data_IF_850185801561
#
_entry.id   IF_850185801561
#
_cell.length_a   1.000
_cell.length_b   1.000
_cell.length_c   1.000
_cell.angle_alpha   90.00
_cell.angle_beta   90.00
_cell.angle_gamma   90.00
#
_symmetry.space_group_name_H-M   'P 1'
#
loop_
_entity.id
_entity.type
_entity.pdbx_description
1 polymer ?
#
# COMPACT_ATOMS: atom_id res chain seq x y z
N UNK A 1 -7.47 1.54 19.17
CA UNK A 1 -7.12 0.65 18.19
C UNK A 1 -7.79 1.01 17.10
N UNK A 2 -9.26 1.00 16.73
CA UNK A 2 -9.73 1.75 15.91
C UNK A 2 -9.38 2.13 14.97
N UNK A 3 -9.08 3.17 15.11
CA UNK A 3 -8.13 4.67 14.44
C UNK A 3 -7.33 4.01 13.73
N UNK A 4 -6.37 3.98 14.60
CA UNK A 4 -4.82 3.17 14.35
C UNK A 4 -4.93 1.90 12.93
N UNK A 5 -6.11 1.12 13.45
CA UNK A 5 -6.79 -0.04 12.26
C UNK A 5 -6.61 0.62 10.70
N UNK A 6 -7.72 1.56 11.03
CA UNK A 6 -8.19 2.50 9.94
C UNK A 6 -6.92 3.32 9.04
N UNK A 7 -6.26 3.75 9.92
CA UNK A 7 -4.83 4.52 8.91
C UNK A 7 -4.02 2.94 8.50
N UNK A 8 -3.80 2.21 9.51
CA UNK A 8 -2.79 1.05 8.52
C UNK A 8 -3.73 0.49 7.47
N UNK A 9 -5.48 0.18 7.30
CA UNK A 9 -5.88 -0.11 6.38
C UNK A 9 -5.69 0.99 5.08
N UNK A 10 -5.84 2.44 5.52
CA UNK A 10 -5.40 3.22 4.80
C UNK A 10 -4.00 3.23 3.95
N UNK A 11 -3.10 3.25 4.27
CA UNK A 11 -1.22 3.15 4.32
C UNK A 11 -1.42 2.03 3.55
N UNK A 12 -1.89 0.92 4.29
CA UNK A 12 -1.17 -0.22 2.98
C UNK A 12 -2.26 -0.97 1.72
N UNK A 13 -3.39 -0.29 1.88
CA UNK A 13 -3.99 -0.24 0.29
C UNK A 13 -3.88 0.55 -0.49
N UNK A 14 -3.12 2.05 -0.06
CA UNK A 14 -2.71 2.80 -1.14
C UNK A 14 -1.56 2.70 -1.85
N UNK A 15 -0.41 1.57 -0.85
CA UNK A 15 0.93 0.93 -1.31
C UNK A 15 0.54 -0.07 -2.63
N UNK A 16 -0.62 -0.90 -1.82
CA UNK A 16 -0.86 -2.10 -3.17
C UNK A 16 -1.35 -1.55 -4.16
N UNK A 17 -2.60 -0.50 -4.26
CA UNK A 17 -3.33 0.44 -5.34
C UNK A 17 -1.86 0.93 -6.42
N UNK A 18 -1.12 1.69 -5.77
CA UNK A 18 -0.14 2.34 -6.41
C UNK A 18 1.31 1.24 -7.17
N UNK A 19 1.15 -0.17 -6.16
CA UNK A 19 2.56 -1.06 -6.69
C UNK A 19 1.60 -1.81 -8.07
N UNK A 20 0.21 -2.09 -7.86
CA UNK A 20 -0.28 -2.75 -8.71
C UNK A 20 -0.58 -1.66 -10.52
N UNK A 21 -0.48 -0.62 -10.05
CA UNK A 21 -0.91 0.76 -11.01
C UNK A 21 0.22 1.17 -11.32
N UNK A 22 1.18 0.71 -10.98
CA UNK A 22 2.97 1.63 -11.84
C UNK A 22 3.15 -0.20 -12.55
N UNK A 23 3.04 -1.19 -11.82
CA UNK A 23 3.26 -2.63 -12.37
C UNK A 23 2.85 -2.46 -13.91
N UNK A 24 1.69 -2.05 -14.09
CA UNK A 24 0.68 -2.09 -15.40
C UNK A 24 1.33 -0.90 -16.27
N UNK A 25 1.39 0.19 -15.58
CA UNK A 25 1.99 1.14 -16.47
C UNK A 25 3.12 0.95 -17.10
N UNK A 26 3.90 0.50 -16.22
CA UNK A 26 5.88 0.26 -16.88
C UNK A 26 5.79 -0.66 -18.16
N UNK A 27 4.91 -0.73 -18.77
CA UNK A 27 4.94 -1.55 -19.91
C UNK A 27 5.22 -0.52 -20.76
N UNK A 28 5.34 0.81 -20.42
CA UNK A 28 5.01 2.02 -21.94
C UNK A 28 5.80 3.13 -21.15
N UNK A 29 7.14 3.52 -22.12
CA UNK A 29 7.62 4.84 -22.02
C UNK A 29 8.47 5.37 -20.81
N UNK A 30 9.56 5.11 -20.70
CA UNK A 30 10.56 5.62 -19.99
C UNK A 30 11.17 7.07 -19.61
N UNK A 31 10.83 7.94 -20.35
CA UNK A 31 11.58 9.62 -20.02
C UNK A 31 10.43 10.64 -19.92
N UNK A 32 9.27 10.18 -20.33
CA UNK A 32 8.70 10.86 -19.67
C UNK A 32 7.74 10.95 -18.66
N UNK A 33 8.11 9.78 -17.95
CA UNK A 33 7.72 9.09 -17.12
C UNK A 33 7.74 9.81 -15.46
N UNK A 34 8.84 10.67 -15.19
CA UNK A 34 9.52 10.65 -13.60
C UNK A 34 8.34 11.86 -12.76
N UNK A 35 7.72 12.45 -13.79
CA UNK A 35 6.72 13.84 -13.02
C UNK A 35 5.10 12.90 -13.21
N UNK A 36 4.62 12.63 -14.26
CA UNK A 36 3.80 11.46 -14.42
C UNK A 36 3.81 10.59 -13.01
N UNK A 37 4.62 9.48 -12.82
CA UNK A 37 4.73 8.88 -11.58
C UNK A 37 4.50 9.63 -10.36
N UNK A 38 4.81 10.72 -10.36
CA UNK A 38 4.30 11.43 -8.70
C UNK A 38 2.73 11.77 -8.80
N UNK A 39 2.36 12.25 -9.55
CA UNK A 39 1.22 12.57 -10.00
C UNK A 39 0.26 10.74 -9.82
N UNK A 40 0.77 9.94 -10.24
CA UNK A 40 0.17 8.71 -10.33
C UNK A 40 0.22 8.03 -8.73
N UNK A 41 1.29 8.46 -8.05
CA UNK A 41 1.41 8.23 -6.62
C UNK A 41 0.14 8.84 -5.67
N UNK A 42 0.25 10.69 -6.05
CA UNK A 42 -0.66 10.97 -5.31
C UNK A 42 -2.12 10.71 -5.68
N UNK A 43 -2.32 10.90 -6.91
CA UNK A 43 -3.86 9.99 -6.80
C UNK A 43 -4.15 8.68 -6.36
N UNK A 44 -3.43 7.69 -6.58
CA UNK A 44 -3.39 6.28 -5.80
C UNK A 44 -4.03 6.68 -4.21
N UNK A 45 -3.23 7.54 -3.14
CA UNK A 45 -3.20 7.94 -2.51
C UNK A 45 -4.43 8.26 -1.84
N UNK A 46 -4.51 9.96 -2.82
CA UNK A 46 -5.94 10.56 -2.91
C UNK A 46 -7.09 9.75 -2.79
N UNK A 47 -7.56 8.72 -4.30
CA UNK A 47 -8.47 7.63 -4.14
C UNK A 47 -8.89 6.99 -2.85
N UNK A 48 -7.77 5.99 -2.32
CA UNK A 48 -7.61 5.27 -1.13
C UNK A 48 -8.60 6.03 0.05
N UNK A 49 -7.80 7.66 0.18
CA UNK A 49 -8.15 7.93 1.48
C UNK A 49 -10.11 8.79 1.45
N UNK A 50 -10.30 9.27 0.27
CA UNK A 50 -11.90 9.68 0.08
C UNK A 50 -12.42 8.00 0.00
N UNK A 51 -12.09 6.83 -0.50
CA UNK A 51 -12.21 5.87 -0.29
C UNK A 51 -12.61 5.44 1.25
N UNK A 52 -11.81 5.09 1.90
CA UNK A 52 -11.70 4.81 3.65
C UNK A 52 -12.90 5.75 4.09
N UNK A 53 -12.97 7.04 3.92
CA UNK A 53 -13.69 8.06 4.52
C UNK A 53 -15.21 7.58 3.83
N UNK A 54 -15.25 6.90 2.88
CA UNK A 54 -16.96 6.90 2.45
C UNK A 54 -17.38 5.19 3.06
N UNK A 55 -16.33 4.70 2.64
CA UNK A 55 -16.50 3.23 2.61
C UNK A 55 -15.35 2.26 3.16
N UNK A 56 -15.21 2.17 4.77
CA UNK A 56 -14.36 1.53 5.77
C UNK A 56 -14.66 0.34 4.96
N UNK A 57 -13.56 -0.19 4.50
CA UNK A 57 -13.34 -1.68 4.53
C UNK A 57 -12.82 -2.36 5.44
N UNK A 58 -13.68 -2.89 6.53
CA UNK A 58 -13.12 -3.93 7.54
C UNK A 58 -13.13 -5.18 7.26
N UNK A 59 -13.48 -5.44 6.09
CA UNK A 59 -13.30 -7.07 5.62
C UNK A 59 -11.98 -7.11 4.68
N UNK A 60 -11.05 -8.50 6.00
CA UNK A 60 -9.84 -8.84 5.48
C UNK A 60 -9.62 -9.08 4.32
N UNK A 61 -10.68 -10.00 3.51
CA UNK A 61 -10.37 -10.69 2.15
C UNK A 61 -10.07 -9.70 1.15
N UNK A 62 -10.37 -8.55 1.21
CA UNK A 62 -9.96 -7.51 0.59
C UNK A 62 -8.16 -6.94 0.57
N UNK A 63 -8.04 -7.31 1.43
CA UNK A 63 -6.56 -7.04 2.18
C UNK A 63 -5.94 -8.07 1.53
N UNK A 64 -5.91 -9.07 1.61
CA UNK A 64 -5.44 -10.59 1.12
C UNK A 64 -5.34 -10.98 0.18
N UNK A 65 -5.90 -10.48 -0.94
CA UNK A 65 -5.98 -10.56 -2.20
C UNK A 65 -5.07 -9.13 -2.58
N UNK A 66 -4.88 -8.40 -2.09
CA UNK A 66 -3.63 -7.37 -2.30
C UNK A 66 -2.80 -7.46 -2.03
N UNK A 67 -2.48 -7.87 -0.84
CA UNK A 67 -1.48 -8.54 -0.57
C UNK A 67 -0.57 -9.42 -0.91
N UNK A 68 -1.55 -10.55 -1.38
CA UNK A 68 -0.86 -11.74 -2.76
C UNK A 68 -0.76 -11.09 -3.65
N UNK A 69 -1.62 -10.17 -4.41
CA UNK A 69 -0.94 -9.62 -5.79
C UNK A 69 0.49 -8.73 -5.48
N UNK A 70 0.78 -8.03 -4.26
CA UNK A 70 1.54 -7.42 -4.13
C UNK A 70 2.92 -8.70 -4.05
N UNK A 71 2.79 -9.93 -3.40
CA UNK A 71 4.03 -11.05 -3.81
C UNK A 71 4.18 -11.23 -5.28
N UNK A 72 3.01 -10.86 -6.27
CA UNK A 72 3.48 -10.97 -7.81
C UNK A 72 4.68 -9.74 -8.07
N UNK A 73 4.63 -8.53 -7.23
CA UNK A 73 4.95 -7.51 -7.58
C UNK A 73 6.64 -7.60 -7.43
N UNK A 74 6.70 -8.69 -6.40
CA UNK A 74 8.06 -8.59 -5.66
C UNK A 74 8.57 -9.78 -6.38
N UNK A 75 8.04 -10.99 -6.85
CA UNK A 75 8.36 -11.78 -7.91
C UNK A 75 8.87 -11.42 -9.03
N UNK A 76 8.19 -10.58 -9.89
CA UNK A 76 8.55 -9.85 -10.84
C UNK A 76 9.81 -8.76 -10.85
N UNK A 77 10.50 -8.72 -9.79
CA UNK A 77 11.39 -7.67 -9.60
C UNK A 77 11.26 -6.20 -9.75
N UNK A 78 9.97 -5.47 -10.00
CA UNK A 78 9.32 -4.81 -9.75
C UNK A 78 9.34 -3.91 -8.98
N UNK A 79 9.36 -4.47 -7.12
CA UNK A 79 9.65 -3.55 -5.76
C UNK A 79 10.39 -2.58 -6.13
N UNK A 80 12.09 -2.64 -6.34
CA UNK A 80 12.77 -1.54 -6.25
C UNK A 80 12.12 -0.21 -6.90
N UNK A 81 11.67 -0.25 -8.61
CA UNK A 81 10.90 0.55 -8.99
C UNK A 81 9.99 1.30 -8.36
N UNK A 82 8.95 0.69 -7.46
CA UNK A 82 7.90 1.44 -6.91
C UNK A 82 8.63 2.23 -5.67
N UNK A 83 9.39 1.00 -4.84
CA UNK A 83 9.68 2.48 -3.68
C UNK A 83 10.90 3.23 -4.45
N UNK A 84 11.53 3.76 -5.18
CA UNK A 84 11.79 4.74 -5.91
C UNK A 84 10.76 5.37 -6.72
N UNK A 85 10.23 5.35 -6.63
CA UNK A 85 8.93 6.01 -7.54
C UNK A 85 8.33 6.78 -6.52
N UNK A 86 7.73 6.03 -5.26
CA UNK A 86 7.03 6.35 -3.94
C UNK A 86 8.57 7.44 -2.81
N UNK A 87 9.62 7.29 -3.34
CA UNK A 87 10.61 7.94 -2.67
C UNK A 87 10.91 9.25 -3.42
N UNK A 88 10.91 9.26 -4.15
CA UNK A 88 11.17 10.55 -5.30
C UNK A 88 9.38 11.25 -5.03
N UNK A 89 8.22 10.89 -4.88
CA UNK A 89 7.18 11.48 -4.62
C UNK A 89 7.18 12.05 -3.30
N UNK A 90 7.46 11.68 -2.65
CA UNK A 90 7.65 12.11 -0.71
C UNK A 90 8.49 12.79 -0.54
N UNK A 91 9.71 13.39 -1.51
CA UNK A 91 11.08 14.10 -2.10
C UNK A 91 11.72 13.53 -0.17
N UNK A 92 11.86 12.10 0.27
CA UNK A 92 12.18 11.68 1.48
C UNK A 92 14.10 11.79 0.81
N UNK A 93 14.51 12.45 1.88
CA UNK A 93 16.04 12.43 1.75
C UNK A 93 16.81 10.99 2.56
N UNK A 94 16.42 9.44 1.98
CA UNK A 94 16.56 8.70 2.79
C UNK A 94 17.39 7.82 1.33
N UNK A 95 18.62 6.90 1.82
CA UNK A 95 18.75 6.30 0.50
C UNK A 95 18.18 4.96 0.17
N UNK A 96 17.55 5.02 -0.85
CA UNK A 96 17.36 3.97 -1.56
C UNK A 96 17.16 2.44 -1.10
N UNK A 97 18.30 2.07 -0.36
CA UNK A 97 18.44 0.46 -0.19
C UNK A 97 17.55 0.53 1.51
N UNK A 98 18.37 2.27 1.96
CA UNK A 98 17.33 2.03 3.48
C UNK A 98 15.95 2.55 3.64
N UNK A 99 15.05 2.97 2.12
CA UNK A 99 14.08 3.32 2.18
C UNK A 99 13.03 2.13 1.54
N UNK A 100 13.72 1.02 0.59
CA UNK A 100 13.39 0.07 0.43
C UNK A 100 12.52 -0.77 1.81
N UNK A 101 13.95 -1.05 2.70
CA UNK A 101 13.51 -1.86 3.86
C UNK A 101 12.41 -1.13 4.52
N UNK A 102 12.70 -0.02 4.66
CA UNK A 102 11.65 0.64 5.29
C UNK A 102 10.16 0.36 4.73
N UNK A 103 9.56 0.56 3.72
CA UNK A 103 8.52 -0.10 2.50
C UNK A 103 8.38 -1.48 3.52
N UNK A 104 9.49 -2.02 3.19
CA UNK A 104 8.77 -4.03 3.51
C UNK A 104 8.36 -3.35 4.98
N UNK A 105 9.24 -2.84 6.06
CA UNK A 105 8.60 -3.18 7.36
C UNK A 105 7.32 -2.48 7.53
N UNK A 106 7.13 -0.97 6.78
CA UNK A 106 5.97 -0.21 6.74
C UNK A 106 4.58 -1.42 6.55
N UNK A 107 4.86 -2.08 5.49
CA UNK A 107 3.84 -3.16 5.18
C UNK A 107 3.64 -4.09 6.11
N UNK A 108 4.67 -4.61 6.40
CA UNK A 108 4.86 -5.79 7.58
C UNK A 108 3.65 -5.62 8.76
N UNK A 109 3.99 -4.50 9.21
CA UNK A 109 3.68 -3.62 10.61
C UNK A 109 1.66 -3.25 10.14
N UNK A 110 1.49 -2.74 9.14
CA UNK A 110 0.20 -2.24 8.52
C UNK A 110 -0.24 -3.62 8.81
N UNK A 111 0.19 -5.18 7.81
CA UNK A 111 -0.45 -5.87 7.60
C UNK A 111 -0.55 -6.10 8.74
N UNK A 112 0.33 -6.62 10.43
CA UNK A 112 -0.28 -6.90 11.84
C UNK A 112 -1.41 -6.45 12.20
N UNK A 113 -1.00 -5.38 12.42
CA UNK A 113 -2.36 -4.42 12.86
C UNK A 113 -3.51 -4.60 12.21
N UNK A 114 -3.91 -4.59 10.86
CA UNK A 114 -4.88 -4.98 10.40
C UNK A 114 -5.57 -6.47 10.72
N UNK A 115 -4.58 -7.33 11.02
CA UNK A 115 -4.68 -8.80 11.05
C UNK A 115 -5.04 -8.68 12.31
N UNK A 116 -4.74 -8.17 13.05
CA UNK A 116 -5.05 -8.02 14.48
C UNK A 116 -6.37 -7.61 15.08
N UNK A 117 -6.65 -6.09 14.68
CA UNK A 117 -7.76 -5.59 14.35
C UNK A 117 -8.97 -6.80 13.70
N UNK A 118 -9.03 -7.46 12.86
CA UNK A 118 -9.75 -8.26 12.29
C UNK A 118 -10.04 -8.97 13.38
N UNK A 119 -8.94 -10.09 13.68
CA UNK A 119 -9.21 -11.02 14.28
C UNK A 119 -10.23 -10.69 15.68
N UNK A 120 -9.58 -9.59 16.28
CA UNK A 120 -10.57 -9.34 17.84
C UNK A 120 -11.92 -8.96 17.41
N UNK A 121 -12.12 -8.31 15.98
CA UNK A 121 -13.32 -8.26 15.93
C UNK A 121 -14.21 -9.25 15.58
N UNK A 122 -13.75 -10.38 15.09
CA UNK A 122 -14.14 -11.69 14.41
C UNK A 122 -14.30 -12.52 16.22
N UNK A 123 -13.51 -12.47 17.23
CA UNK A 123 -13.62 -12.81 18.20
C UNK A 123 -14.91 -12.30 19.22
N UNK A 124 -15.20 -10.78 19.30
CA UNK A 124 -15.83 -10.32 19.96
C UNK A 124 -17.52 -10.67 19.22
N UNK A 125 -17.58 -10.78 18.15
CA UNK A 125 -18.76 -11.20 16.95
C UNK A 125 -19.42 -12.94 17.69
N UNK A 126 -17.93 -13.81 18.04
CA UNK A 126 -18.42 -14.92 18.13
C UNK A 126 -18.73 -15.37 19.72
N UNK A 127 -18.38 -14.51 21.00
CA UNK A 127 -18.94 -14.78 22.23
C UNK A 127 -20.04 -13.89 22.78
N UNK A 128 -20.99 -13.28 21.62
CA UNK A 128 -22.20 -13.17 21.17
C UNK A 128 -22.92 -14.22 20.75
#
# INVERSE_FOLDING_TARGET
MEKLAKVSRYVLASIILYSLITSLISLSVWLDMRIHSRYVVYICFLIMLIFIIKKDFKGIKAIIIGEGLMILVFTLGKFPRVAYELREAFHLPIKINNFNILIICLIIFTSLIVYFDSYNYKNKKAGL
#
